data_IF_754822722186
#
_entry.id   IF_754822722186
#
_cell.length_a   1.000
_cell.length_b   1.000
_cell.length_c   1.000
_cell.angle_alpha   90.00
_cell.angle_beta   90.00
_cell.angle_gamma   90.00
#
_symmetry.space_group_name_H-M   'P 1'
#
loop_
_entity.id
_entity.type
_entity.pdbx_description
1 polymer ?
#
# COMPACT_ATOMS: atom_id res chain seq x y z
N UNK A 1 -7.69 -7.75 16.74
CA UNK A 1 -6.46 -7.12 16.10
C UNK A 1 -6.66 -6.36 15.43
N UNK A 2 -6.24 -4.46 16.41
CA UNK A 2 -6.47 -3.36 16.24
C UNK A 2 -5.24 -2.42 15.42
N UNK A 3 -4.66 -3.19 14.61
CA UNK A 3 -3.19 -2.66 13.95
C UNK A 3 -3.10 -1.85 12.75
N UNK A 4 -2.06 -1.63 12.81
CA UNK A 4 -1.55 -0.98 11.19
C UNK A 4 -1.82 -1.88 10.10
N UNK A 5 -1.56 -2.64 9.74
CA UNK A 5 -2.38 -3.89 9.33
C UNK A 5 -3.30 -3.77 9.17
N UNK A 6 -3.97 -3.51 9.66
CA UNK A 6 -5.78 -3.52 9.98
C UNK A 6 -6.45 -2.31 9.34
N UNK A 7 -5.36 -1.34 10.06
CA UNK A 7 -6.08 0.03 9.36
C UNK A 7 -5.87 0.84 8.33
N UNK A 8 -4.63 0.29 7.63
CA UNK A 8 -3.95 0.23 6.83
C UNK A 8 -4.93 0.55 5.33
N UNK A 9 -4.82 1.93 4.86
CA UNK A 9 -5.43 2.28 3.51
C UNK A 9 -5.67 1.58 2.53
N UNK A 10 -3.97 0.56 2.22
CA UNK A 10 -4.17 -0.45 1.27
C UNK A 10 -3.35 -0.27 0.12
N UNK A 11 -2.81 1.12 0.28
CA UNK A 11 -1.80 1.75 -0.91
C UNK A 11 -0.66 1.32 -0.48
N UNK A 12 -0.10 0.94 -2.17
CA UNK A 12 1.08 0.18 -3.04
C UNK A 12 1.69 1.51 -3.37
N UNK A 13 2.60 2.20 -3.08
CA UNK A 13 3.12 3.14 -3.53
C UNK A 13 4.57 2.60 -4.44
N UNK A 14 4.36 1.59 -5.28
CA UNK A 14 5.37 0.98 -5.78
C UNK A 14 6.21 1.86 -6.74
N UNK A 15 5.59 2.76 -7.08
CA UNK A 15 6.15 3.81 -7.84
C UNK A 15 7.14 4.58 -7.21
N UNK A 16 7.10 5.02 -5.69
CA UNK A 16 7.29 6.32 -5.26
C UNK A 16 8.70 6.06 -4.62
N UNK A 17 9.69 5.06 -4.92
CA UNK A 17 11.01 5.17 -4.20
C UNK A 17 12.13 5.89 -5.00
N UNK A 18 13.12 6.42 -4.27
CA UNK A 18 13.69 7.44 -5.12
C UNK A 18 15.43 6.65 -4.61
N UNK A 19 15.71 6.43 -3.51
CA UNK A 19 17.32 5.56 -3.57
C UNK A 19 17.24 3.87 -4.12
N UNK A 20 18.17 3.79 -4.82
CA UNK A 20 18.04 2.27 -5.60
C UNK A 20 17.53 0.84 -5.25
N UNK A 21 17.73 0.78 -3.55
CA UNK A 21 17.02 -0.13 -2.55
C UNK A 21 15.36 0.17 -2.57
N UNK A 22 15.29 1.33 -2.28
CA UNK A 22 13.53 1.07 -2.09
C UNK A 22 13.09 1.37 -3.82
N UNK A 23 13.73 1.54 -5.11
CA UNK A 23 13.42 1.24 -6.33
C UNK A 23 13.22 -0.15 -6.48
N UNK A 24 14.48 -0.94 -6.23
CA UNK A 24 14.17 -2.78 -6.30
C UNK A 24 13.17 -2.97 -4.94
N UNK A 25 12.82 -2.13 -4.09
CA UNK A 25 12.00 -3.11 -3.20
C UNK A 25 10.36 -2.71 -3.72
N UNK A 26 10.10 -1.47 -4.68
CA UNK A 26 8.72 -1.65 -5.11
C UNK A 26 8.47 -2.42 -6.19
N UNK A 27 9.84 -2.46 -7.43
CA UNK A 27 9.70 -3.07 -8.63
C UNK A 27 9.37 -4.79 -8.21
N UNK A 28 10.13 -5.54 -6.88
CA UNK A 28 9.58 -6.88 -6.95
C UNK A 28 8.43 -6.76 -5.80
N UNK A 29 8.23 -6.11 -5.15
CA UNK A 29 7.28 -5.79 -4.55
C UNK A 29 5.67 -6.32 -5.28
N UNK A 30 5.70 -5.14 -6.42
CA UNK A 30 4.69 -5.36 -6.95
C UNK A 30 4.58 -6.71 -8.12
N UNK A 31 5.41 -7.19 -8.49
CA UNK A 31 5.17 -8.09 -8.88
C UNK A 31 5.19 -9.26 -8.22
N UNK A 32 5.04 -9.63 -7.28
CA UNK A 32 4.61 -10.09 -5.98
C UNK A 32 3.34 -9.83 -5.56
N UNK A 33 2.57 -8.60 -5.97
CA UNK A 33 1.32 -8.36 -5.30
C UNK A 33 0.46 -8.94 -6.90
N UNK A 34 1.02 -8.84 -7.60
CA UNK A 34 0.50 -8.98 -9.30
C UNK A 34 -0.17 -10.81 -9.13
N UNK A 35 0.54 -11.79 -8.64
CA UNK A 35 0.60 -13.22 -8.27
C UNK A 35 0.11 -13.49 -7.30
N UNK A 36 -0.34 -12.89 -6.25
CA UNK A 36 -0.17 -13.25 -5.18
C UNK A 36 -1.80 -13.53 -4.41
N UNK A 37 -2.30 -13.31 -5.38
CA UNK A 37 -3.43 -13.94 -5.13
C UNK A 37 -3.66 -15.40 -5.39
N UNK A 38 -3.17 -15.90 -6.53
CA UNK A 38 -3.17 -17.56 -6.67
C UNK A 38 -2.25 -17.91 -6.21
N UNK A 39 -0.78 -17.49 -4.98
CA UNK A 39 0.03 -18.09 -4.69
C UNK A 39 -0.90 -18.53 -3.68
N UNK A 40 -1.67 -17.52 -2.59
CA UNK A 40 -2.35 -17.82 -1.62
C UNK A 40 -3.64 -18.26 -1.64
N UNK A 41 -3.93 -18.77 -2.72
CA UNK A 41 -5.65 -18.89 -3.16
C UNK A 41 -6.68 -18.43 -2.39
N UNK A 42 -6.57 -17.12 -2.42
CA UNK A 42 -7.70 -16.77 -1.98
C UNK A 42 -7.19 -15.03 -2.53
N UNK A 43 -8.58 -14.13 -2.86
CA UNK A 43 -8.83 -13.03 -2.69
C UNK A 43 -7.66 -11.86 -1.78
N UNK A 44 -7.11 -10.97 -2.56
CA UNK A 44 -6.42 -9.98 -1.48
C UNK A 44 -7.31 -8.41 -1.65
N UNK A 45 -8.32 -8.50 -2.74
CA UNK A 45 -9.11 -7.73 -4.24
C UNK A 45 -7.56 -6.62 -4.47
N UNK A 46 -6.40 -7.28 -5.08
CA UNK A 46 -5.03 -6.75 -5.58
C UNK A 46 -5.87 -5.58 -6.85
N UNK A 47 -5.39 -4.75 -6.73
CA UNK A 47 -5.78 -3.48 -8.46
C UNK A 47 -4.28 -2.87 -7.94
N UNK A 48 -4.68 -2.46 -9.71
CA UNK A 48 -3.96 -0.91 -9.61
C UNK A 48 -4.85 0.09 -10.36
N UNK A 49 -4.94 1.31 -9.79
CA UNK A 49 -5.82 2.22 -9.97
C UNK A 49 -4.85 3.73 -10.47
N UNK A 50 -5.31 4.88 -11.22
CA UNK A 50 -4.71 5.82 -11.09
C UNK A 50 -5.25 6.75 -10.00
N UNK A 51 -3.94 7.64 -8.95
CA UNK A 51 -3.94 8.06 -7.75
C UNK A 51 -3.57 9.37 -8.59
N UNK A 52 -4.54 10.19 -8.39
CA UNK A 52 -4.51 11.71 -8.85
C UNK A 52 -3.88 12.76 -7.85
N UNK A 53 -2.96 12.75 -7.45
CA UNK A 53 -2.36 13.56 -6.73
C UNK A 53 -2.18 15.66 -6.86
N UNK A 54 -3.74 15.78 -5.90
CA UNK A 54 -3.68 17.47 -6.80
C UNK A 54 -2.69 18.40 -6.11
N UNK A 55 -2.31 19.33 -7.43
CA UNK A 55 -0.93 20.40 -6.97
C UNK A 55 -1.70 21.76 -6.54
N UNK A 56 -1.68 22.48 -5.47
CA UNK A 56 -2.60 23.77 -4.81
C UNK A 56 -2.00 24.49 -5.77
N UNK A 57 -3.26 25.43 -6.26
CA UNK A 57 -3.28 26.98 -7.15
C UNK A 57 -1.89 27.77 -6.96
N UNK A 58 -1.41 27.60 -5.48
CA UNK A 58 -0.36 28.72 -4.71
C UNK A 58 1.14 27.77 -5.20
N UNK A 59 0.97 26.76 -6.00
CA UNK A 59 2.25 25.60 -5.97
C UNK A 59 2.77 25.82 -7.38
N UNK A 60 4.10 25.74 -8.16
CA UNK A 60 4.69 26.04 -9.03
C UNK A 60 4.14 24.18 -9.79
N UNK A 61 3.21 23.69 -10.80
CA UNK A 61 3.48 22.18 -11.21
C UNK A 61 4.47 21.75 -11.53
N UNK A 62 5.65 22.63 -12.31
CA UNK A 62 6.88 22.19 -12.82
C UNK A 62 7.35 21.85 -12.09
N UNK A 63 7.68 22.94 -11.22
CA UNK A 63 8.76 22.22 -10.30
C UNK A 63 8.32 21.39 -8.72
N UNK A 64 7.25 20.93 -9.06
CA UNK A 64 6.66 20.12 -8.30
C UNK A 64 7.17 18.66 -8.69
N UNK A 65 6.51 18.33 -10.33
CA UNK A 65 7.19 17.05 -11.08
C UNK A 65 8.37 17.43 -11.37
N UNK A 66 9.00 17.98 -11.48
CA UNK A 66 10.46 18.31 -11.28
C UNK A 66 10.91 17.28 -10.23
N UNK A 67 10.39 17.54 -8.73
CA UNK A 67 10.86 17.06 -7.27
C UNK A 67 10.65 15.69 -7.33
N UNK A 68 9.99 15.20 -8.62
CA UNK A 68 9.66 13.39 -8.18
C UNK A 68 10.57 13.08 -9.14
N UNK A 69 11.45 13.85 -10.38
CA UNK A 69 12.12 12.70 -11.03
C UNK A 69 12.71 11.42 -10.50
N UNK A 70 13.32 11.11 -9.76
CA UNK A 70 14.18 10.89 -9.03
C UNK A 70 13.51 9.33 -8.73
N UNK A 71 12.00 9.18 -8.62
CA UNK A 71 11.13 8.34 -8.05
C UNK A 71 11.14 7.10 -9.47
N UNK A 72 11.00 5.99 -8.66
CA UNK A 72 11.13 4.18 -9.86
C UNK A 72 10.20 4.51 -10.99
N UNK A 73 9.62 5.20 -10.88
CA UNK A 73 8.39 5.57 -11.93
C UNK A 73 8.00 7.40 -11.75
N UNK A 74 8.49 8.26 -12.29
CA UNK A 74 8.23 9.30 -11.92
C UNK A 74 6.33 9.77 -12.96
N UNK A 75 5.52 10.45 -11.77
CA UNK A 75 4.38 10.24 -11.94
C UNK A 75 3.91 11.47 -13.26
N UNK A 76 3.21 11.46 -13.58
CA UNK A 76 3.10 12.12 -15.07
C UNK A 76 2.56 13.32 -14.64
N UNK A 77 2.77 14.93 -15.00
CA UNK A 77 2.31 16.05 -14.28
C UNK A 77 0.59 16.30 -15.88
N UNK A 78 -0.18 16.54 -15.38
CA UNK A 78 -1.80 16.59 -15.79
C UNK A 78 -1.97 17.83 -15.53
N UNK A 79 -2.81 19.03 -16.08
CA UNK A 79 -3.15 19.64 -16.77
C UNK A 79 -4.59 19.70 -15.28
N UNK A 80 -5.16 21.18 -14.95
CA UNK A 80 -6.38 20.78 -14.12
C UNK A 80 -7.57 20.34 -14.43
N UNK A 81 -8.19 20.07 -16.06
CA UNK A 81 -8.87 20.01 -16.70
C UNK A 81 -8.86 18.39 -17.30
N UNK A 82 -7.44 17.83 -17.45
CA UNK A 82 -7.28 16.47 -17.47
C UNK A 82 -7.22 15.66 -16.13
N UNK A 83 -7.12 16.39 -14.93
CA UNK A 83 -6.97 15.85 -13.51
C UNK A 83 -8.73 15.87 -13.16
N UNK A 84 -9.57 16.67 -13.73
CA UNK A 84 -10.83 16.74 -13.38
C UNK A 84 -11.62 15.77 -14.40
N UNK A 85 -11.10 15.51 -15.44
CA UNK A 85 -11.38 14.31 -16.63
C UNK A 85 -11.50 13.43 -15.70
N UNK A 86 -10.36 12.76 -15.06
CA UNK A 86 -10.08 11.39 -13.95
C UNK A 86 -11.01 11.00 -12.67
N UNK A 87 -10.88 12.50 -12.13
CA UNK A 87 -11.69 12.67 -10.88
C UNK A 87 -12.56 13.85 -10.96
N UNK A 88 -14.07 13.64 -11.56
CA UNK A 88 -15.09 14.88 -11.45
C UNK A 88 -15.41 15.78 -10.26
N UNK A 89 -15.39 15.22 -9.32
CA UNK A 89 -15.29 15.94 -8.01
C UNK A 89 -14.67 17.02 -7.66
N UNK A 90 -13.38 16.91 -8.29
CA UNK A 90 -12.33 18.05 -8.08
C UNK A 90 -12.39 19.90 -8.44
N UNK A 91 -12.45 20.70 -7.87
CA UNK A 91 -12.60 21.82 -7.99
C UNK A 91 -11.32 22.69 -8.35
N UNK A 92 -11.19 22.31 -10.01
CA UNK A 92 -10.07 23.28 -10.73
C UNK A 92 -9.72 24.75 -10.32
N UNK A 93 -10.48 25.23 -9.58
CA UNK A 93 -10.54 26.39 -9.32
C UNK A 93 -9.25 26.65 -8.65
N UNK A 94 -9.49 25.70 -7.53
CA UNK A 94 -8.05 25.29 -6.53
C UNK A 94 -6.96 24.86 -6.84
N UNK A 95 -6.65 24.69 -8.16
CA UNK A 95 -5.59 24.07 -8.61
C UNK A 95 -4.80 24.35 -9.96
N UNK A 96 -3.04 24.45 -9.91
CA UNK A 96 -2.84 24.45 -10.51
C UNK A 96 -2.39 23.37 -11.46
N UNK A 97 -2.26 22.07 -11.35
CA UNK A 97 -1.80 20.73 -11.76
C UNK A 97 -2.15 19.84 -11.19
N UNK A 98 -2.45 18.15 -11.34
CA UNK A 98 -2.03 17.12 -10.63
C UNK A 98 -0.93 16.26 -11.05
N UNK A 99 -0.44 15.67 -10.16
CA UNK A 99 0.68 14.18 -10.29
C UNK A 99 -0.44 12.88 -10.65
N UNK A 100 -0.18 12.24 -11.46
CA UNK A 100 -0.76 10.73 -12.09
C UNK A 100 0.57 9.71 -12.04
N UNK A 101 0.22 8.91 -11.11
CA UNK A 101 0.78 7.43 -10.57
C UNK A 101 -0.42 6.55 -10.82
N UNK A 102 0.47 5.46 -11.26
CA UNK A 102 -0.15 4.09 -10.75
C UNK A 102 0.01 3.31 -9.90
N UNK A 103 -1.09 3.39 -9.24
CA UNK A 103 -1.04 3.34 -7.35
C UNK A 103 -1.63 1.11 -7.23
N UNK A 104 -0.81 0.67 -6.89
CA UNK A 104 -1.35 -0.33 -6.33
C UNK A 104 -2.15 -0.16 -4.96
N UNK A 105 -3.23 -1.35 -5.13
CA UNK A 105 -4.43 -1.02 -3.80
C UNK A 105 -4.77 -2.84 -2.88
N UNK A 106 -4.74 -2.82 -2.51
CA UNK A 106 -5.55 -4.01 -1.67
C UNK A 106 -6.61 -3.74 -0.29
N UNK A 107 -6.96 -4.92 -0.26
CA UNK A 107 -7.91 -5.19 1.20
C UNK A 107 -7.10 -5.61 2.37
N UNK A 108 -6.57 -4.98 3.27
CA UNK A 108 -5.31 -5.05 4.18
C UNK A 108 -6.00 -6.12 4.88
N UNK A 109 -7.52 -5.91 5.28
CA UNK A 109 -7.90 -7.15 6.56
C UNK A 109 -7.70 -8.64 5.97
N UNK A 110 -8.11 -8.71 4.41
CA UNK A 110 -8.22 -9.95 3.18
C UNK A 110 -6.79 -10.72 2.91
N UNK A 111 -5.94 -9.50 3.06
CA UNK A 111 -4.44 -9.61 3.20
C UNK A 111 -3.86 -10.37 3.79
N UNK A 112 -4.02 -9.26 4.52
CA UNK A 112 -3.87 -10.49 6.42
C UNK A 112 -4.14 -11.84 6.76
N UNK A 113 -5.26 -11.83 6.48
CA UNK A 113 -6.22 -13.40 6.87
C UNK A 113 -5.62 -14.26 5.41
N UNK A 114 -5.33 -13.59 3.91
CA UNK A 114 -4.86 -14.94 3.45
C UNK A 114 -3.11 -15.19 3.31
N UNK A 115 -2.63 -14.37 4.09
CA UNK A 115 -1.05 -14.62 4.39
C UNK A 115 -1.03 -15.77 6.00
N UNK A 116 -1.95 -15.53 6.69
CA UNK A 116 -2.33 -16.27 7.51
C UNK A 116 -2.77 -17.80 7.46
N UNK A 117 -3.46 -17.51 6.89
CA UNK A 117 -4.12 -18.81 6.66
C UNK A 117 -3.04 -19.65 5.47
N UNK A 118 -2.40 -19.29 4.74
CA UNK A 118 -1.43 -19.70 3.66
C UNK A 118 -0.51 -20.06 4.55
N UNK A 119 0.04 -19.67 5.53
CA UNK A 119 0.75 -19.99 6.34
C UNK A 119 0.63 -21.37 7.20
N UNK A 120 -0.70 -21.06 7.90
CA UNK A 120 -0.95 -22.41 8.62
C UNK A 120 -0.88 -23.62 8.11
N UNK A 121 -1.96 -23.45 6.59
CA UNK A 121 -1.77 -24.92 6.03
C UNK A 121 -0.64 -25.41 5.01
N UNK A 122 0.80 -24.81 5.38
CA UNK A 122 1.99 -24.83 4.99
C UNK A 122 2.63 -25.52 6.54
N UNK A 123 1.99 -25.70 7.31
CA UNK A 123 2.38 -26.74 8.52
C UNK A 123 2.98 -25.52 9.64
N UNK A 124 2.73 -24.45 9.63
CA UNK A 124 2.95 -23.12 10.25
C UNK A 124 1.83 -23.12 11.29
N UNK A 125 2.06 -22.48 12.60
CA UNK A 125 1.65 -22.29 13.64
C UNK A 125 1.21 -20.63 13.99
N UNK A 126 0.44 -20.63 13.79
CA UNK A 126 -0.17 -18.84 14.86
C UNK A 126 -1.04 -19.31 15.96
N UNK A 127 0.20 -18.14 17.27
CA UNK A 127 -0.27 -17.93 17.98
C UNK A 127 -0.93 -16.76 19.04
N UNK A 128 -1.96 -16.16 19.01
CA UNK A 128 -2.36 -14.61 19.26
C UNK A 128 -2.46 -14.66 20.45
N UNK A 129 -1.21 -13.71 21.09
CA UNK A 129 -1.70 -13.39 22.52
C UNK A 129 -0.17 -12.12 22.72
N UNK A 130 -0.12 -11.81 24.21
CA UNK A 130 0.72 -10.84 24.37
C UNK A 130 2.12 -11.43 24.89
N UNK A 131 3.03 -11.31 23.67
CA UNK A 131 4.58 -11.42 24.55
C UNK A 131 4.72 -11.06 26.29
N UNK A 132 5.01 -11.49 27.02
CA UNK A 132 5.19 -10.99 28.50
C UNK A 132 6.68 -11.19 28.64
N UNK A 133 7.36 -12.45 27.72
CA UNK A 133 8.82 -12.34 28.37
C UNK A 133 9.40 -13.01 27.03
N UNK A 134 10.81 -12.68 27.09
CA UNK A 134 11.84 -13.03 25.58
C UNK A 134 13.03 -13.47 26.50
N UNK A 135 13.13 -14.99 26.10
CA UNK A 135 14.38 -15.59 26.95
C UNK A 135 15.32 -15.86 25.71
N UNK A 136 16.48 -16.44 25.58
CA UNK A 136 17.31 -16.64 24.48
C UNK A 136 16.92 -18.07 24.06
N UNK A 137 16.86 -18.64 23.15
CA UNK A 137 15.75 -19.65 22.29
C UNK A 137 14.24 -20.01 22.22
N UNK A 138 13.97 -18.82 23.39
CA UNK A 138 12.28 -19.08 23.51
C UNK A 138 11.61 -17.53 23.85
N UNK A 139 9.92 -18.47 23.93
CA UNK A 139 9.12 -16.63 24.09
C UNK A 139 8.11 -17.47 24.96
N UNK A 140 7.83 -16.58 25.84
CA UNK A 140 6.84 -16.90 27.36
C UNK A 140 4.86 -15.99 26.48
N UNK A 141 4.60 -16.62 26.12
CA UNK A 141 3.52 -15.67 26.05
C UNK A 141 2.31 -15.96 26.83
N UNK A 142 1.70 -14.77 27.39
CA UNK A 142 0.57 -14.58 28.01
C UNK A 142 -0.55 -14.76 27.25
N UNK A 143 -1.13 -16.41 26.94
CA UNK A 143 -2.46 -16.18 26.08
C UNK A 143 -3.52 -15.96 26.69
N UNK A 144 -4.12 -14.64 26.54
CA UNK A 144 -5.44 -14.14 26.66
C UNK A 144 -6.52 -14.83 26.02
N UNK A 145 -7.40 -16.26 26.13
CA UNK A 145 -8.67 -16.41 25.00
C UNK A 145 -9.59 -15.31 24.81
N UNK A 146 -9.64 -14.43 24.16
CA UNK A 146 -10.79 -13.60 23.84
C UNK A 146 -12.09 -14.59 22.98
N UNK A 147 -13.06 -14.57 23.94
CA UNK A 147 -14.38 -15.31 23.13
C UNK A 147 -14.81 -14.31 22.53
N UNK A 148 -15.56 -14.27 21.27
CA UNK A 148 -16.33 -13.40 20.46
C UNK A 148 -17.63 -13.56 20.73
N UNK A 149 -17.83 -12.38 21.16
CA UNK A 149 -19.89 -12.42 21.76
C UNK A 149 -20.54 -12.75 20.13
#
# INVERSE_FOLDING_TARGET
>A
MQDATRYSYGGLAHWAGRTPLVQQVGAAGIARYRQLEDELGQSIQFREVDLVMPIPASADPQQVAQSCQDMRIPPQLLSPQEAKDLEPLLDVSQLSGALLARHGHIRPELTAAAFADAMVQRGGKLLIGIVSQLRPGSLQAGARTYHAA
#
